data_IF_834401377516
#
_entry.id   IF_834401377516
#
_cell.length_a   1.000
_cell.length_b   1.000
_cell.length_c   1.000
_cell.angle_alpha   90.00
_cell.angle_beta   90.00
_cell.angle_gamma   90.00
#
_symmetry.space_group_name_H-M   'P 1'
#
loop_
_entity.id
_entity.type
_entity.pdbx_description
1 polymer ?
#
# COMPACT_ATOMS: atom_id res chain seq x y z
N UNK A 1 18.19 -6.64 17.64
CA UNK A 1 19.21 -6.10 16.78
C UNK A 1 17.86 -4.92 16.99
N UNK A 2 18.83 -3.55 17.41
CA UNK A 2 18.33 -2.35 17.41
C UNK A 2 18.66 -1.78 16.35
N UNK A 3 17.59 -1.34 14.85
CA UNK A 3 18.21 -0.37 13.95
C UNK A 3 18.20 0.99 14.15
N UNK A 4 19.11 1.75 13.85
CA UNK A 4 18.54 3.54 14.13
C UNK A 4 17.64 3.84 12.97
N UNK A 5 16.45 4.12 13.35
CA UNK A 5 15.32 5.00 12.19
C UNK A 5 15.57 6.38 11.63
N UNK A 6 15.47 6.26 10.38
CA UNK A 6 15.67 7.75 9.97
C UNK A 6 14.32 8.33 10.38
N UNK A 7 14.77 9.50 11.26
CA UNK A 7 13.13 10.46 11.24
C UNK A 7 12.52 11.62 10.56
N UNK A 8 13.47 12.48 9.65
CA UNK A 8 13.57 13.30 8.91
C UNK A 8 12.91 14.29 9.64
N UNK A 9 13.24 14.60 10.75
CA UNK A 9 13.66 15.98 11.75
C UNK A 9 14.90 16.54 11.90
N UNK A 10 15.65 16.25 11.71
CA UNK A 10 17.18 16.70 11.63
C UNK A 10 17.27 16.62 13.44
N UNK A 11 18.19 17.37 13.87
CA UNK A 11 18.55 17.29 15.40
C UNK A 11 17.59 17.64 16.38
N UNK A 12 16.78 16.88 16.79
CA UNK A 12 15.49 17.65 17.91
C UNK A 12 16.41 18.12 19.52
N UNK A 13 15.75 19.23 19.57
CA UNK A 13 16.03 20.25 20.38
C UNK A 13 15.53 19.81 21.79
N UNK A 14 13.75 19.81 21.47
CA UNK A 14 13.74 20.02 22.98
C UNK A 14 12.73 18.48 23.28
N UNK A 15 11.46 18.08 22.55
CA UNK A 15 10.75 16.92 22.83
C UNK A 15 10.76 15.72 22.11
N UNK A 16 11.65 14.31 22.43
CA UNK A 16 12.13 13.58 21.17
C UNK A 16 11.02 12.83 20.65
N UNK A 17 9.87 12.61 21.86
CA UNK A 17 8.92 11.91 21.85
C UNK A 17 7.82 12.14 20.55
N UNK A 18 7.39 13.55 20.95
CA UNK A 18 6.53 14.65 20.01
C UNK A 18 6.73 14.59 18.48
N UNK A 19 8.24 14.83 18.51
CA UNK A 19 8.99 14.92 17.21
C UNK A 19 9.09 13.36 16.32
N UNK A 20 9.05 12.43 16.87
CA UNK A 20 9.11 11.11 16.66
C UNK A 20 7.36 11.04 16.14
N UNK A 21 6.18 11.37 17.00
CA UNK A 21 4.78 10.67 16.45
C UNK A 21 4.65 11.87 15.18
N UNK A 22 5.47 13.04 15.49
CA UNK A 22 5.14 13.89 13.93
C UNK A 22 6.26 13.52 13.00
N UNK A 23 7.05 12.24 13.14
CA UNK A 23 7.48 11.62 12.08
C UNK A 23 6.77 10.68 10.66
N UNK A 24 7.39 10.53 10.01
CA UNK A 24 6.75 9.49 8.56
C UNK A 24 7.12 8.47 9.19
N UNK A 25 7.44 7.94 10.29
CA UNK A 25 7.16 6.39 11.38
C UNK A 25 5.71 6.36 11.88
N UNK A 26 5.80 6.93 12.45
CA UNK A 26 4.05 7.27 13.23
C UNK A 26 3.12 7.71 11.94
N UNK A 27 2.52 7.84 11.00
CA UNK A 27 1.71 8.08 9.84
C UNK A 27 0.69 7.35 10.17
N UNK A 28 -0.43 8.09 10.24
CA UNK A 28 -1.72 7.11 9.73
C UNK A 28 -1.58 6.45 8.08
N UNK A 29 -1.96 4.86 8.37
CA UNK A 29 -1.83 4.08 7.41
C UNK A 29 -3.52 3.73 7.01
N UNK A 30 -3.59 3.89 6.08
CA UNK A 30 -5.08 3.66 5.43
C UNK A 30 -4.85 2.19 4.23
N UNK A 31 -5.39 1.40 4.82
CA UNK A 31 -5.91 -0.06 4.28
C UNK A 31 -6.96 0.44 2.77
N UNK A 32 -6.06 -0.33 1.63
CA UNK A 32 -7.35 -0.35 0.38
C UNK A 32 -7.94 -1.26 0.87
N UNK A 33 -9.28 -0.86 0.62
CA UNK A 33 -10.52 -2.32 1.48
C UNK A 33 -11.02 -2.93 -0.75
N UNK A 34 -10.95 -4.04 -0.30
CA UNK A 34 -11.14 -4.76 -1.44
C UNK A 34 -12.78 -4.22 -2.21
N UNK A 35 -14.13 -3.84 -1.78
CA UNK A 35 -15.29 -3.29 -2.80
C UNK A 35 -15.40 -1.79 -1.99
N UNK A 36 -16.18 -1.57 -3.11
CA UNK A 36 -16.75 -0.15 -2.96
C UNK A 36 -15.74 0.97 -3.61
N UNK A 37 -15.76 2.43 -2.56
CA UNK A 37 -15.13 3.72 -3.35
C UNK A 37 -13.87 3.39 -2.73
N UNK A 38 -12.78 3.65 -4.34
CA UNK A 38 -11.64 3.89 -4.44
C UNK A 38 -10.84 2.02 -4.22
N UNK A 39 -11.97 0.97 -4.50
CA UNK A 39 -11.20 -0.47 -4.34
C UNK A 39 -11.03 -1.18 -6.03
N UNK A 40 -11.60 0.00 -6.96
CA UNK A 40 -10.83 -0.05 -7.84
C UNK A 40 -9.44 -0.41 -8.41
N UNK A 41 -9.01 -2.02 -9.10
CA UNK A 41 -7.28 -1.96 -9.58
C UNK A 41 -7.51 -2.64 -10.84
N UNK A 42 -6.39 -1.25 -11.72
CA UNK A 42 -6.68 -1.88 -13.11
C UNK A 42 -5.99 -2.76 -13.64
N UNK A 43 -4.89 -3.19 -12.60
CA UNK A 43 -4.27 -4.42 -13.40
C UNK A 43 -4.66 -6.01 -12.73
N UNK A 44 -5.17 -5.71 -11.53
CA UNK A 44 -6.34 -7.08 -11.43
C UNK A 44 -7.59 -7.02 -12.25
N UNK A 45 -7.96 -6.28 -12.75
CA UNK A 45 -9.09 -5.99 -13.50
C UNK A 45 -8.19 -6.51 -15.04
N UNK A 46 -7.66 -6.36 -15.94
CA UNK A 46 -6.63 -6.26 -16.99
C UNK A 46 -6.08 -8.39 -16.59
N UNK A 47 -5.82 -8.16 -15.87
CA UNK A 47 -5.33 -10.09 -15.34
C UNK A 47 -6.76 -11.06 -15.65
N UNK A 48 -7.57 -10.67 -15.02
CA UNK A 48 -9.23 -11.12 -15.46
C UNK A 48 -9.78 -11.21 -17.11
N UNK A 49 -9.34 -10.19 -17.49
CA UNK A 49 -9.45 -10.17 -18.65
C UNK A 49 -8.71 -11.16 -19.85
N UNK A 50 -7.37 -10.88 -19.70
CA UNK A 50 -6.64 -11.82 -20.02
C UNK A 50 -6.98 -13.31 -19.94
N UNK A 51 -6.66 -13.53 -18.45
CA UNK A 51 -7.07 -14.95 -17.99
C UNK A 51 -8.04 -15.70 -18.69
N UNK A 52 -9.45 -14.62 -18.97
CA UNK A 52 -10.87 -15.29 -19.86
C UNK A 52 -10.86 -15.40 -21.30
N UNK A 53 -9.86 -14.70 -21.93
CA UNK A 53 -9.26 -14.57 -23.69
C UNK A 53 -8.01 -15.68 -23.45
N UNK A 54 -7.79 -16.05 -22.59
CA UNK A 54 -6.47 -17.05 -23.20
C UNK A 54 -7.00 -18.58 -22.88
N UNK A 55 -8.17 -19.07 -22.70
CA UNK A 55 -8.95 -20.24 -22.87
C UNK A 55 -9.73 -20.17 -23.99
N UNK A 56 -8.87 -20.93 -25.46
CA UNK A 56 -9.46 -20.90 -26.47
C UNK A 56 -10.97 -21.51 -26.53
N UNK A 57 -11.66 -21.29 -27.24
CA UNK A 57 -13.33 -21.63 -27.05
C UNK A 57 -13.50 -23.20 -27.86
N UNK A 58 -12.38 -23.83 -27.89
CA UNK A 58 -11.95 -25.35 -28.36
C UNK A 58 -12.64 -26.02 -27.50
N UNK A 59 -12.10 -25.77 -25.78
CA UNK A 59 -12.51 -26.98 -24.75
C UNK A 59 -13.90 -26.01 -23.72
N UNK A 60 -14.52 -25.52 -24.04
CA UNK A 60 -16.08 -25.35 -23.68
C UNK A 60 -16.94 -26.55 -24.75
N UNK A 61 -17.10 -27.20 -25.24
CA UNK A 61 -18.04 -28.25 -25.41
C UNK A 61 -17.62 -29.73 -24.48
#
# INVERSE_FOLDING_TARGET
>A
MSGKVQHNKGKIRDNALKALVRSDLFRHKVERKRKGKGSYNRQEAKKWRDGFDTFPPFFMF
#
